data_IF_838079841105
#
_entry.id   IF_838079841105
#
_cell.length_a   1.000
_cell.length_b   1.000
_cell.length_c   1.000
_cell.angle_alpha   90.00
_cell.angle_beta   90.00
_cell.angle_gamma   90.00
#
_symmetry.space_group_name_H-M   'P 1'
#
loop_
_entity.id
_entity.type
_entity.pdbx_description
1 polymer ?
#
# COMPACT_ATOMS: atom_id res chain seq x y z
N UNK A 1 15.65 8.46 2.85
CA UNK A 1 13.80 8.47 2.34
C UNK A 1 14.14 7.54 1.09
N UNK A 2 12.83 6.56 1.14
CA UNK A 2 12.39 5.08 0.53
C UNK A 2 11.36 5.43 -0.42
N UNK A 3 11.12 5.29 -1.76
CA UNK A 3 9.93 5.40 -2.64
C UNK A 3 9.06 3.88 -2.00
N UNK A 4 7.91 4.39 -2.56
CA UNK A 4 7.10 3.11 -2.36
C UNK A 4 7.16 2.28 -3.22
N UNK A 5 7.72 2.09 -4.57
CA UNK A 5 8.05 1.62 -5.68
C UNK A 5 9.38 0.42 -5.57
N UNK A 6 9.82 1.04 -4.49
CA UNK A 6 10.70 0.57 -4.30
C UNK A 6 10.76 -1.23 -3.25
N UNK A 7 11.64 -2.30 -4.29
CA UNK A 7 11.43 -3.24 -3.60
C UNK A 7 11.30 -3.93 -2.44
N UNK A 8 11.97 -3.00 -1.71
CA UNK A 8 12.36 -3.19 0.37
C UNK A 8 11.73 -1.75 0.59
N UNK A 9 10.35 -1.80 -0.12
CA UNK A 9 9.26 -0.93 0.44
C UNK A 9 8.21 -1.85 0.96
N UNK A 10 7.48 -1.72 1.93
CA UNK A 10 6.32 -2.44 2.97
C UNK A 10 5.55 -1.50 3.90
N UNK A 11 4.46 -1.53 3.65
CA UNK A 11 3.45 -0.43 4.59
C UNK A 11 2.14 -1.39 4.82
N UNK A 12 1.72 -1.47 5.93
CA UNK A 12 0.16 -1.73 5.84
C UNK A 12 -1.28 -0.39 5.28
N UNK A 13 -1.56 -1.48 4.41
CA UNK A 13 -2.74 0.05 3.99
C UNK A 13 -3.87 -0.78 4.19
N UNK A 14 -4.84 0.21 4.04
CA UNK A 14 -6.49 -0.04 4.08
C UNK A 14 -7.64 0.30 2.68
N UNK A 15 -7.88 -0.44 2.32
CA UNK A 15 -8.73 -0.25 0.90
C UNK A 15 -9.91 0.46 1.50
N UNK A 16 -10.33 1.78 0.48
CA UNK A 16 -11.65 2.61 0.91
C UNK A 16 -12.48 1.78 0.89
N UNK A 17 -13.49 1.41 -0.15
CA UNK A 17 -14.93 0.71 0.20
C UNK A 17 -14.25 -0.51 0.57
N UNK A 18 -14.24 -1.87 0.44
CA UNK A 18 -13.94 -3.14 0.91
C UNK A 18 -13.32 -2.49 2.75
N UNK A 19 -12.70 -1.76 2.87
CA UNK A 19 -12.29 -1.67 4.33
C UNK A 19 -11.46 -2.94 4.66
N UNK A 20 -10.57 -3.30 3.58
CA UNK A 20 -10.01 -4.59 3.87
C UNK A 20 -8.39 -3.93 4.49
N UNK A 21 -7.81 -4.58 5.23
CA UNK A 21 -6.37 -4.60 5.89
C UNK A 21 -5.36 -5.32 4.80
N UNK A 22 -4.04 -4.80 4.37
CA UNK A 22 -3.00 -5.72 3.67
C UNK A 22 -1.84 -4.76 4.06
N UNK A 23 -0.94 -5.92 3.43
CA UNK A 23 0.60 -5.22 3.15
C UNK A 23 0.43 -4.80 1.40
N UNK A 24 0.11 -3.45 1.09
CA UNK A 24 1.21 -2.75 0.40
C UNK A 24 2.91 -3.26 0.36
N UNK A 25 3.47 -3.71 -0.99
CA UNK A 25 4.67 -3.55 -1.30
C UNK A 25 5.16 -2.77 -2.31
N UNK A 26 6.33 -2.68 -2.85
CA UNK A 26 7.04 -2.09 -3.96
C UNK A 26 7.75 -3.22 -4.74
N UNK A 27 7.35 -2.76 -5.84
CA UNK A 27 8.26 -4.39 -6.94
C UNK A 27 9.60 -3.89 -7.65
N UNK A 28 9.58 -2.69 -7.20
CA UNK A 28 10.97 -2.02 -8.55
C UNK A 28 10.54 -2.02 -9.07
N UNK A 29 9.56 -2.33 -9.95
CA UNK A 29 9.23 -1.60 -11.82
C UNK A 29 8.19 -0.41 -11.87
N UNK A 30 8.27 0.19 -10.93
CA UNK A 30 7.18 1.38 -10.72
C UNK A 30 6.14 0.75 -10.43
N UNK A 31 5.52 -0.09 -9.79
CA UNK A 31 4.18 -0.74 -9.41
C UNK A 31 4.34 -1.61 -8.23
N UNK A 32 2.96 -1.31 -7.59
CA UNK A 32 2.99 -2.01 -6.19
C UNK A 32 2.33 -3.38 -6.35
N UNK A 33 2.42 -3.97 -5.46
CA UNK A 33 1.40 -5.10 -4.98
C UNK A 33 1.03 -4.78 -3.68
N UNK A 34 -0.38 -5.66 -3.56
CA UNK A 34 -1.13 -5.48 -2.09
C UNK A 34 -1.67 -7.43 -1.85
N UNK A 35 -0.81 -7.65 -0.83
CA UNK A 35 -0.67 -8.85 -0.03
C UNK A 35 -1.88 -8.89 0.95
N UNK A 36 -1.51 -10.13 1.45
CA UNK A 36 -2.80 -11.11 2.49
C UNK A 36 -4.03 -10.69 2.66
N UNK A 37 -4.90 -10.70 1.26
CA UNK A 37 -6.38 -10.08 1.12
C UNK A 37 -6.90 -11.71 1.18
N UNK A 38 -8.02 -12.23 1.74
CA UNK A 38 -8.32 -13.48 1.53
C UNK A 38 -8.90 -13.66 0.05
N UNK A 39 -8.61 -14.87 -0.53
CA UNK A 39 -9.40 -14.93 -1.72
C UNK A 39 -10.35 -15.52 -1.97
N UNK A 40 -11.77 -14.60 -1.23
CA UNK A 40 -13.03 -14.88 -1.08
C UNK A 40 -13.34 -13.07 -1.02
N UNK A 41 -12.67 -12.17 -0.56
CA UNK A 41 -12.59 -10.93 0.01
C UNK A 41 -13.11 -9.69 -1.43
N UNK A 42 -14.33 -9.26 -0.85
CA UNK A 42 -14.67 -8.56 -2.19
C UNK A 42 -14.12 -6.80 -2.34
N UNK A 43 -12.85 -7.40 -2.35
CA UNK A 43 -12.08 -6.35 -2.91
C UNK A 43 -12.43 -6.06 -5.02
N UNK A 44 -12.22 -4.67 -4.71
CA UNK A 44 -13.05 -3.94 -6.10
C UNK A 44 -11.77 -3.18 -7.01
N UNK A 45 -11.73 -3.26 -8.37
CA UNK A 45 -11.15 -3.02 -9.17
C UNK A 45 -10.85 -1.31 -8.39
N UNK A 46 -9.81 -0.45 -8.89
CA UNK A 46 -9.90 0.83 -8.85
C UNK A 46 -10.16 1.33 -7.48
N UNK A 47 -10.38 0.33 -6.72
CA UNK A 47 -10.56 0.85 -5.40
C UNK A 47 -9.05 1.69 -4.81
N UNK A 48 -9.27 2.41 -3.74
CA UNK A 48 -8.33 3.40 -3.66
C UNK A 48 -7.56 2.98 -2.44
N UNK A 49 -6.04 2.74 -2.29
CA UNK A 49 -5.52 1.83 -0.75
C UNK A 49 -4.65 3.22 -0.34
N UNK A 50 -5.21 3.32 1.22
CA UNK A 50 -4.43 4.64 1.72
C UNK A 50 -3.95 3.69 3.21
N UNK A 51 -2.50 4.38 3.99
CA UNK A 51 -1.98 3.99 5.14
C UNK A 51 -3.13 3.64 6.00
N UNK A 52 -2.79 2.71 6.54
CA UNK A 52 -3.42 2.12 7.47
C UNK A 52 -3.33 2.74 8.75
N UNK A 53 -2.05 3.35 9.45
CA UNK A 53 -1.31 3.20 10.66
C UNK A 53 -0.91 2.21 11.50
N UNK A 54 -0.90 0.95 11.09
CA UNK A 54 -0.62 -0.12 11.75
C UNK A 54 0.65 -0.23 11.74
N UNK A 55 1.69 0.18 10.78
CA UNK A 55 2.99 -0.27 10.82
C UNK A 55 3.78 0.93 11.35
N UNK A 56 4.60 0.66 12.47
CA UNK A 56 4.89 1.22 13.77
C UNK A 56 6.33 1.75 13.03
N UNK A 57 6.52 3.28 13.36
CA UNK A 57 7.99 3.48 12.83
C UNK A 57 9.27 2.81 13.29
N UNK A 58 10.50 3.52 13.17
CA UNK A 58 11.19 2.86 13.14
C UNK A 58 11.74 2.93 15.53
N UNK A 59 10.80 3.69 16.04
CA UNK A 59 11.18 4.97 16.89
C UNK A 59 10.35 4.30 17.92
N UNK A 60 9.26 3.35 17.26
CA UNK A 60 7.96 2.43 17.68
C UNK A 60 6.32 3.40 17.73
N UNK A 61 6.81 4.32 17.32
CA UNK A 61 5.55 5.46 16.85
C UNK A 61 4.90 5.12 15.57
N UNK A 62 3.12 5.82 15.83
CA UNK A 62 2.44 5.26 14.74
C UNK A 62 2.68 5.99 13.42
N UNK A 63 2.45 5.49 12.21
CA UNK A 63 2.38 6.15 10.75
C UNK A 63 1.57 7.07 10.68
N UNK A 64 1.04 8.23 9.76
CA UNK A 64 0.08 8.53 9.58
C UNK A 64 -0.89 7.93 8.53
N UNK A 65 -1.83 7.36 9.36
CA UNK A 65 -3.33 7.04 8.52
C UNK A 65 -3.84 7.83 7.40
N UNK A 66 -4.52 7.17 6.24
CA UNK A 66 -5.21 8.07 5.75
C UNK A 66 -4.46 8.52 4.22
N UNK A 67 -3.03 8.47 4.08
CA UNK A 67 -2.10 8.86 3.11
C UNK A 67 -2.30 7.60 1.47
N UNK A 68 -2.77 8.77 0.87
CA UNK A 68 -3.46 7.67 -0.52
C UNK A 68 -1.39 7.00 -1.57
N UNK A 69 -1.75 5.58 -0.76
CA UNK A 69 -0.60 5.06 -1.91
C UNK A 69 -0.85 4.64 -3.69
N UNK A 70 -2.34 4.31 -3.82
CA UNK A 70 -2.27 3.32 -5.40
C UNK A 70 -4.20 3.32 -5.55
N UNK A 71 -3.79 2.46 -6.09
CA UNK A 71 -5.72 2.19 -6.58
C UNK A 71 -5.15 0.70 -7.38
N UNK A 72 -6.24 -0.28 -6.74
CA UNK A 72 -6.36 -1.44 -7.21
C UNK A 72 -6.04 -1.88 -8.88
N UNK A 73 -5.37 -2.16 -9.47
CA UNK A 73 -5.24 -1.63 -10.90
C UNK A 73 -5.44 -3.77 -11.83
N UNK A 74 -5.72 -4.81 -10.71
CA UNK A 74 -5.44 -6.02 -11.39
C UNK A 74 -5.64 -6.96 -9.70
N UNK A 75 -6.82 -8.00 -9.64
CA UNK A 75 -7.19 -8.83 -9.04
C UNK A 75 -7.06 -10.41 -9.92
N UNK A 76 -6.22 -11.38 -9.24
CA UNK A 76 -6.10 -12.56 -9.58
C UNK A 76 -6.08 -13.36 -8.85
N UNK A 77 -7.58 -14.25 -8.85
CA UNK A 77 -7.24 -15.94 -8.04
C UNK A 77 -6.49 -16.52 -8.27
N UNK A 78 -6.05 -17.33 -7.57
CA UNK A 78 -5.47 -18.66 -8.16
C UNK A 78 -6.02 -19.56 -7.33
N UNK A 79 -6.40 -20.48 -8.03
CA UNK A 79 -6.95 -21.79 -6.89
C UNK A 79 -6.07 -22.78 -5.87
N UNK A 80 -4.88 -22.61 -6.01
CA UNK A 80 -4.24 -22.83 -4.87
C UNK A 80 -3.97 -22.25 -3.60
N UNK A 81 -3.74 -20.66 -4.21
CA UNK A 81 -3.52 -20.07 -3.05
C UNK A 81 -5.12 -19.31 -2.02
N UNK A 82 -4.67 -19.21 -0.66
CA UNK A 82 -6.05 -18.75 0.33
C UNK A 82 -6.13 -17.41 -0.23
N UNK A 83 -5.44 -16.55 -1.12
CA UNK A 83 -4.93 -15.15 -0.97
C UNK A 83 -5.41 -14.74 -2.44
N UNK A 84 -5.77 -13.33 -2.55
CA UNK A 84 -5.70 -12.73 -4.01
C UNK A 84 -3.91 -12.29 -4.25
N UNK A 85 -4.01 -12.36 -5.35
CA UNK A 85 -2.81 -11.74 -5.96
C UNK A 85 -3.67 -10.58 -7.07
N UNK A 86 -2.93 -9.26 -6.36
CA UNK A 86 -3.58 -7.86 -6.54
C UNK A 86 -1.97 -7.07 -6.90
N UNK A 87 -2.00 -6.38 -8.16
CA UNK A 87 -1.51 -5.40 -8.84
C UNK A 87 -2.11 -4.34 -8.24
N UNK A 88 -1.12 -3.01 -7.85
CA UNK A 88 -1.66 -1.84 -7.34
C UNK A 88 -0.93 -0.82 -8.17
N UNK A 89 -1.89 0.28 -9.03
CA UNK A 89 -1.36 1.47 -9.55
C UNK A 89 -0.58 2.38 -8.60
N UNK A 90 0.40 2.82 -8.35
CA UNK A 90 0.92 4.01 -7.58
C UNK A 90 0.29 5.05 -7.83
N UNK A 91 -0.38 5.92 -6.97
CA UNK A 91 -0.62 7.10 -6.97
C UNK A 91 -0.13 8.46 -7.54
N UNK A 92 1.40 8.13 -7.07
CA UNK A 92 2.08 8.89 -7.54
C UNK A 92 3.68 8.05 -8.05
N UNK A 93 3.84 8.93 -9.44
CA UNK A 93 5.33 8.21 -10.06
C UNK A 93 6.78 8.85 -8.98
N UNK A 94 7.96 7.93 -8.79
CA UNK A 94 9.16 8.83 -8.63
C UNK A 94 9.83 9.42 -9.02
N UNK A 95 8.99 9.43 -10.59
CA UNK A 95 10.05 10.01 -11.53
C UNK A 95 9.93 11.46 -11.80
N UNK A 96 10.84 12.26 -11.59
CA UNK A 96 11.22 13.66 -11.45
C UNK A 96 10.11 14.62 -10.12
N UNK A 97 9.66 13.77 -9.10
CA UNK A 97 10.19 14.90 -7.83
C UNK A 97 11.06 15.41 -7.49
N UNK A 98 10.87 16.79 -7.54
CA UNK A 98 11.38 18.10 -6.92
C UNK A 98 11.44 18.17 -5.43
N UNK A 99 9.78 18.64 -5.27
CA UNK A 99 8.96 18.87 -3.56
C UNK A 99 8.80 17.63 -3.19
N UNK A 100 9.26 17.79 -1.85
CA UNK A 100 8.57 16.71 -0.87
C UNK A 100 8.07 16.84 0.47
N UNK A 101 6.79 16.70 0.73
CA UNK A 101 6.66 16.97 2.44
C UNK A 101 6.90 15.95 3.01
N UNK A 102 7.57 15.92 3.89
CA UNK A 102 7.75 15.25 5.25
C UNK A 102 7.21 15.01 6.57
N UNK A 103 6.14 14.37 6.69
CA UNK A 103 5.06 14.50 7.94
C UNK A 103 5.81 12.99 8.92
N UNK A 104 6.33 14.16 9.77
CA UNK A 104 6.72 13.69 11.70
C UNK A 104 5.87 13.31 12.33
N UNK A 105 5.75 12.40 12.98
CA UNK A 105 5.05 12.84 14.12
C UNK A 105 6.03 13.68 15.45
N UNK A 106 5.26 14.06 15.76
CA UNK A 106 5.23 14.97 17.45
C UNK A 106 5.83 14.12 18.43
N UNK A 107 6.64 13.64 18.94
CA UNK A 107 6.90 13.18 19.82
C UNK A 107 6.77 13.94 20.64
N UNK A 108 5.44 13.80 22.28
CA UNK A 108 5.76 14.33 23.24
C UNK A 108 6.74 13.93 24.17
#
# INVERSE_FOLDING_TARGET
MRLITSPDFALSAVSNTSQLNGIVRGTGGGQLSLGYIAADAPLKLQEKLFTSGLSPTREGGARPRGLLLGYVAKIKKQPELSTLEVSVRPAVSGRGLRYVLVLTERVK
#
